data_IF_220237464953
#
_entry.id   IF_220237464953
#
_cell.length_a   1.000
_cell.length_b   1.000
_cell.length_c   1.000
_cell.angle_alpha   90.00
_cell.angle_beta   90.00
_cell.angle_gamma   90.00
#
_symmetry.space_group_name_H-M   'P 1'
#
loop_
_entity.id
_entity.type
_entity.pdbx_description
1 polymer ?
#
# COMPACT_ATOMS: atom_id res chain seq x y z
N UNK A 1 -13.55 5.86 -9.19
CA UNK A 1 -11.64 6.15 -9.10
C UNK A 1 -11.16 6.88 -8.16
N UNK A 2 -10.63 6.95 -6.92
CA UNK A 2 -10.05 7.41 -6.68
C UNK A 2 -8.50 7.55 -6.48
N UNK A 3 -8.05 9.47 -6.42
CA UNK A 3 -6.48 9.75 -6.85
C UNK A 3 -5.62 10.08 -5.62
N UNK A 4 -4.89 10.05 -5.04
CA UNK A 4 -4.23 10.57 -4.03
C UNK A 4 -3.00 11.43 -4.91
N UNK A 5 -3.11 12.86 -5.12
CA UNK A 5 -2.07 13.73 -5.80
C UNK A 5 -0.86 14.27 -4.81
N UNK A 6 0.10 13.59 -5.64
CA UNK A 6 1.37 14.00 -4.67
C UNK A 6 2.07 15.64 -5.35
N UNK A 7 2.04 15.61 -6.83
CA UNK A 7 2.60 16.62 -6.61
C UNK A 7 1.90 16.48 -8.80
N UNK A 8 2.49 18.14 -9.98
CA UNK A 8 1.68 18.13 -11.12
C UNK A 8 1.22 16.50 -11.74
N UNK A 9 2.69 15.82 -11.61
CA UNK A 9 2.52 14.74 -12.17
C UNK A 9 2.84 13.16 -11.47
N UNK A 10 2.78 13.30 -10.22
CA UNK A 10 2.69 12.31 -9.11
C UNK A 10 1.19 11.76 -8.36
N UNK A 11 1.65 10.42 -8.55
CA UNK A 11 0.04 10.56 -8.15
C UNK A 11 -0.40 9.04 -7.77
N UNK A 12 -1.27 8.62 -7.04
CA UNK A 12 -1.42 7.14 -6.29
C UNK A 12 -2.67 7.13 -6.78
N UNK A 13 -3.63 6.26 -7.25
CA UNK A 13 -4.65 5.49 -7.79
C UNK A 13 -4.83 4.47 -6.78
N UNK A 14 -5.82 4.88 -5.52
CA UNK A 14 -6.38 3.98 -4.63
C UNK A 14 -8.09 3.63 -4.53
N UNK A 15 -8.43 2.61 -3.84
CA UNK A 15 -9.39 2.02 -3.74
C UNK A 15 -9.65 1.77 -2.62
N UNK A 16 -10.47 2.77 -1.53
CA UNK A 16 -10.18 2.58 0.04
C UNK A 16 -12.14 2.22 0.72
N UNK A 17 -12.22 1.78 1.55
CA UNK A 17 -13.62 1.15 1.94
C UNK A 17 -13.13 1.15 3.63
N UNK A 18 -13.84 2.38 4.09
CA UNK A 18 -13.38 2.55 6.02
C UNK A 18 -14.41 0.94 6.66
N UNK A 19 -13.76 0.75 7.69
CA UNK A 19 -14.39 -0.40 8.18
C UNK A 19 -15.67 -0.09 8.53
N UNK A 20 -16.60 -0.87 8.73
CA UNK A 20 -17.94 -0.80 9.61
C UNK A 20 -18.17 -1.50 10.83
N UNK A 21 -16.68 -1.82 11.39
CA UNK A 21 -16.76 -2.37 12.56
C UNK A 21 -16.52 -1.28 13.67
N UNK A 22 -16.88 -0.94 14.52
CA UNK A 22 -15.86 0.10 15.75
C UNK A 22 -14.67 -0.59 16.05
N UNK A 23 -13.58 0.41 15.97
CA UNK A 23 -12.20 -0.22 16.37
C UNK A 23 -11.38 -0.98 14.99
N UNK A 24 -12.50 -1.20 14.18
CA UNK A 24 -11.94 -2.23 13.05
C UNK A 24 -10.54 -2.10 12.40
N UNK A 25 -9.50 -2.58 12.56
CA UNK A 25 -8.16 -2.18 11.30
C UNK A 25 -8.80 -2.41 9.86
N UNK A 26 -7.72 -1.79 9.46
CA UNK A 26 -8.14 -1.48 7.90
C UNK A 26 -6.74 -1.90 7.04
N UNK A 27 -7.26 -2.90 6.56
CA UNK A 27 -6.19 -3.81 5.57
C UNK A 27 -5.67 -3.11 4.70
N UNK A 28 -4.33 -2.51 4.31
CA UNK A 28 -3.91 -1.81 3.70
C UNK A 28 -2.44 -2.98 2.50
N UNK A 29 -3.35 -3.32 1.45
CA UNK A 29 -2.51 -3.67 0.67
C UNK A 29 -1.08 -3.03 -0.08
N UNK A 30 -0.05 -3.63 0.12
CA UNK A 30 0.97 -3.51 -0.80
C UNK A 30 1.41 -4.52 -1.40
N UNK A 31 1.35 -3.49 -2.81
CA UNK A 31 1.51 -4.48 -4.19
C UNK A 31 2.75 -5.59 -4.53
N UNK A 32 2.59 -6.52 -5.14
CA UNK A 32 3.76 -6.63 -5.89
C UNK A 32 4.09 -6.17 -6.91
N UNK A 33 5.53 -6.57 -7.83
CA UNK A 33 5.69 -5.81 -8.79
C UNK A 33 4.71 -5.70 -9.78
N UNK A 34 4.21 -6.84 -10.30
CA UNK A 34 2.98 -7.19 -11.24
C UNK A 34 1.69 -7.02 -10.94
N UNK A 35 1.11 -6.94 -9.52
CA UNK A 35 -0.17 -6.78 -8.86
C UNK A 35 -0.55 -4.81 -9.36
N UNK A 36 -1.98 -5.19 -8.77
CA UNK A 36 -3.19 -4.16 -9.37
C UNK A 36 -4.03 -3.95 -8.01
N UNK A 37 -4.39 -3.21 -7.57
CA UNK A 37 -5.38 -2.42 -6.58
C UNK A 37 -6.62 -3.17 -6.50
N UNK A 38 -7.48 -3.47 -8.28
CA UNK A 38 -8.19 -4.45 -8.53
C UNK A 38 -8.35 -5.64 -7.86
N UNK A 39 -7.06 -6.70 -8.23
CA UNK A 39 -6.85 -7.95 -7.52
C UNK A 39 -7.24 -8.66 -5.96
N UNK A 40 -6.85 -7.39 -5.50
CA UNK A 40 -7.35 -7.22 -3.87
C UNK A 40 -8.69 -6.83 -3.47
N UNK A 41 -8.96 -5.94 -4.21
CA UNK A 41 -10.26 -5.44 -4.05
C UNK A 41 -11.69 -6.84 -4.14
N UNK A 42 -10.94 -7.35 -5.82
CA UNK A 42 -11.98 -8.69 -5.82
C UNK A 42 -11.91 -9.87 -4.84
N UNK A 43 -10.40 -10.54 -4.69
CA UNK A 43 -10.19 -11.25 -4.35
C UNK A 43 -10.17 -11.81 -2.73
N UNK A 44 -9.78 -10.65 -2.50
CA UNK A 44 -9.76 -10.50 -0.78
C UNK A 44 -10.54 -9.53 0.10
N UNK A 45 -11.22 -8.67 -0.37
CA UNK A 45 -11.44 -7.29 -0.06
C UNK A 45 -12.88 -7.75 0.35
N UNK A 46 -13.82 -8.30 -0.12
CA UNK A 46 -15.29 -8.71 0.00
C UNK A 46 -15.82 -9.33 1.28
N UNK A 47 -14.47 -10.68 1.65
CA UNK A 47 -14.58 -11.36 2.88
C UNK A 47 -14.40 -10.35 3.74
N UNK A 48 -13.59 -9.72 3.68
CA UNK A 48 -12.68 -8.55 4.98
C UNK A 48 -13.72 -7.78 5.41
N UNK A 49 -14.86 -6.87 4.15
CA UNK A 49 -15.51 -5.91 4.68
C UNK A 49 -16.97 -6.39 4.51
N UNK A 50 -17.44 -7.87 4.34
CA UNK A 50 -17.99 -8.56 5.25
C UNK A 50 -18.21 -8.37 6.81
N UNK A 51 -16.39 -8.83 6.79
CA UNK A 51 -16.58 -8.79 8.59
C UNK A 51 -16.44 -8.06 9.03
N UNK A 52 -16.37 -6.61 8.70
CA UNK A 52 -16.44 -5.05 9.56
C UNK A 52 -14.88 -4.29 8.96
N UNK A 53 -14.25 -5.39 9.16
CA UNK A 53 -12.97 -4.66 8.63
C UNK A 53 -12.77 -3.57 7.08
N UNK A 54 -12.09 -2.71 8.07
CA UNK A 54 -11.83 -1.29 6.27
C UNK A 54 -10.28 -2.01 5.09
N UNK A 55 -10.78 -1.68 4.30
CA UNK A 55 -9.58 -2.14 3.52
C UNK A 55 -9.05 -0.95 2.28
N UNK A 56 -7.67 -0.93 2.03
CA UNK A 56 -7.26 -0.15 0.93
C UNK A 56 -6.55 -0.54 0.23
N UNK A 57 -6.52 -0.61 -0.85
CA UNK A 57 -5.97 -1.38 -2.19
C UNK A 57 -5.48 -0.04 -2.78
N UNK A 58 -3.60 0.17 -3.48
CA UNK A 58 -3.96 1.11 -3.74
C UNK A 58 -2.11 0.51 -4.97
N UNK A 59 -2.40 1.33 -5.81
CA UNK A 59 -1.22 1.15 -6.86
C UNK A 59 0.34 2.44 -6.66
N UNK A 60 1.51 1.90 -6.44
CA UNK A 60 2.65 2.78 -5.70
C UNK A 60 2.80 3.21 -6.94
N UNK A 61 3.80 4.42 -7.12
CA UNK A 61 3.96 4.87 -8.46
C UNK A 61 5.21 4.34 -9.33
N UNK A 62 4.63 4.47 -10.39
CA UNK A 62 5.26 3.66 -11.45
C UNK A 62 4.14 2.23 -12.10
N UNK A 63 3.26 1.85 -10.75
CA UNK A 63 2.05 0.89 -11.62
C UNK A 63 1.34 1.76 -12.38
N UNK A 64 -0.25 0.86 -12.56
CA UNK A 64 -1.27 1.22 -13.21
C UNK A 64 -1.53 2.63 -12.75
N UNK A 65 -2.10 3.82 -13.82
CA UNK A 65 -2.73 4.55 -12.61
C UNK A 65 -2.22 5.66 -11.63
N UNK A 66 -0.98 5.06 -11.44
CA UNK A 66 0.22 5.51 -10.44
C UNK A 66 1.47 6.36 -11.30
N UNK A 67 0.98 7.55 -11.67
CA UNK A 67 2.56 7.66 -12.60
C UNK A 67 3.65 8.70 -11.96
N UNK A 68 4.32 8.98 -12.27
CA UNK A 68 5.16 9.80 -12.01
C UNK A 68 6.09 10.73 -12.30
N UNK A 69 6.73 11.88 -12.79
CA UNK A 69 7.50 12.74 -13.51
C UNK A 69 8.73 12.30 -14.19
N UNK A 70 9.23 12.31 -15.08
CA UNK A 70 10.64 11.80 -15.32
C UNK A 70 11.59 12.41 -14.55
N UNK A 71 11.73 13.47 -13.71
CA UNK A 71 12.99 13.63 -12.63
C UNK A 71 12.86 12.57 -11.73
N UNK A 72 11.63 12.12 -11.03
CA UNK A 72 11.44 11.10 -10.23
C UNK A 72 12.39 9.79 -10.07
N UNK A 73 13.23 9.69 -9.38
CA UNK A 73 14.08 8.54 -9.02
C UNK A 73 12.84 7.58 -8.11
N UNK A 74 12.72 6.57 -8.71
CA UNK A 74 11.69 5.61 -8.22
C UNK A 74 12.51 4.45 -7.48
N UNK A 75 12.26 4.65 -6.31
CA UNK A 75 13.39 3.54 -5.10
C UNK A 75 12.45 3.27 -3.86
N UNK A 76 12.96 2.44 -3.27
CA UNK A 76 12.55 1.65 -2.06
C UNK A 76 11.82 2.50 -0.98
N UNK A 77 13.00 3.36 -0.83
CA UNK A 77 12.64 4.76 0.29
C UNK A 77 11.14 5.64 -0.17
N UNK A 78 11.28 6.06 -1.49
CA UNK A 78 10.01 6.97 -2.01
C UNK A 78 8.92 6.52 -1.71
N UNK A 79 9.12 4.59 -2.07
CA UNK A 79 7.49 3.83 -2.35
C UNK A 79 7.30 4.13 -0.78
N UNK A 80 8.16 3.56 -0.04
CA UNK A 80 7.71 3.33 1.58
C UNK A 80 6.78 4.82 1.95
N UNK A 81 7.42 5.48 1.45
CA UNK A 81 7.42 6.84 2.02
C UNK A 81 5.93 7.29 1.67
N UNK A 82 5.49 7.05 0.56
CA UNK A 82 4.45 6.81 -0.10
C UNK A 82 3.26 6.30 0.49
N UNK A 83 3.59 4.60 0.81
CA UNK A 83 2.33 3.99 1.40
C UNK A 83 2.51 4.62 2.99
N UNK A 84 3.09 5.54 3.42
CA UNK A 84 3.32 5.69 5.08
C UNK A 84 1.82 7.53 4.44
N UNK A 85 2.41 7.98 3.78
CA UNK A 85 1.03 9.52 2.92
C UNK A 85 -0.04 9.16 3.03
N UNK A 86 -0.27 8.15 1.91
CA UNK A 86 -1.44 7.64 2.02
C UNK A 86 -2.38 7.09 3.15
N UNK A 87 -1.65 6.44 4.19
CA UNK A 87 -2.87 6.03 5.43
C UNK A 87 -2.71 7.09 5.78
N UNK A 88 -1.75 8.10 6.04
CA UNK A 88 -1.87 9.61 6.47
C UNK A 88 -2.79 10.14 6.19
N UNK A 89 -3.03 10.30 5.16
CA UNK A 89 -3.45 11.29 4.38
C UNK A 89 -5.11 10.94 4.17
N UNK A 90 -5.40 9.53 4.26
CA UNK A 90 -6.80 8.59 4.64
C UNK A 90 -7.15 8.74 6.15
N UNK A 91 -6.61 9.01 6.96
CA UNK A 91 -6.90 9.01 8.58
C UNK A 91 -6.91 7.47 9.00
N UNK A 92 -5.93 6.54 8.38
CA UNK A 92 -5.95 5.43 8.77
C UNK A 92 -5.75 5.26 9.76
N UNK A 93 -6.83 5.08 11.24
CA UNK A 93 -6.24 4.66 12.75
C UNK A 93 -5.40 3.44 12.93
N UNK A 94 -5.69 2.60 12.09
CA UNK A 94 -5.65 1.22 12.74
C UNK A 94 -5.19 0.68 11.68
N UNK A 95 -4.09 0.88 10.39
CA UNK A 95 -3.69 0.20 9.61
C UNK A 95 -3.23 -1.40 10.05
N UNK A 96 -3.59 -2.53 8.96
CA UNK A 96 -2.67 -3.81 9.22
C UNK A 96 -2.10 -3.55 7.84
N UNK A 97 -1.11 -4.23 7.41
CA UNK A 97 -0.35 -3.89 6.57
C UNK A 97 0.30 -5.18 5.88
N UNK A 98 -0.42 -5.71 4.66
CA UNK A 98 -0.51 -6.98 3.85
C UNK A 98 0.14 -6.60 2.65
N UNK A 99 1.64 -7.31 2.60
CA UNK A 99 2.69 -6.80 1.49
C UNK A 99 2.93 -8.13 1.20
N UNK A 100 3.06 -8.32 -0.49
CA UNK A 100 3.34 -9.59 -1.12
C UNK A 100 4.81 -9.50 -2.21
N UNK A 101 5.34 -9.90 -1.58
CA UNK A 101 6.55 -10.18 -2.30
C UNK A 101 7.25 -8.97 -2.67
N UNK A 102 7.90 -8.01 -2.87
CA UNK A 102 8.54 -6.61 -2.94
C UNK A 102 7.67 -5.98 -1.91
N UNK A 103 6.13 -5.84 -2.24
CA UNK A 103 5.59 -5.40 -1.16
C UNK A 103 5.42 -5.20 0.62
N UNK A 104 6.17 -6.78 0.72
CA UNK A 104 6.61 -6.47 1.89
C UNK A 104 7.86 -6.24 2.22
N UNK A 105 8.65 -5.66 1.50
CA UNK A 105 9.37 -4.68 2.30
C UNK A 105 9.21 -3.50 2.20
N UNK A 106 8.53 -2.78 0.93
CA UNK A 106 8.06 -1.49 1.40
C UNK A 106 7.12 -1.13 2.36
N UNK A 107 5.95 -1.98 3.35
CA UNK A 107 5.86 -2.30 4.02
C UNK A 107 6.27 -2.31 5.65
N UNK A 108 7.62 -3.06 5.27
CA UNK A 108 8.87 -3.42 6.77
C UNK A 108 9.41 -1.70 6.93
N UNK A 109 9.81 -1.33 5.81
CA UNK A 109 10.39 -0.02 5.80
C UNK A 109 9.67 1.14 6.32
N UNK A 110 8.39 1.12 5.99
CA UNK A 110 7.44 1.80 6.29
C UNK A 110 7.37 1.66 7.97
N UNK A 111 6.89 0.77 8.66
CA UNK A 111 7.39 0.47 9.62
C UNK A 111 8.67 0.77 10.29
N UNK A 112 9.35 0.62 10.03
CA UNK A 112 11.01 0.83 10.55
C UNK A 112 10.85 2.10 10.60
N UNK A 113 10.63 2.93 9.38
CA UNK A 113 10.98 4.83 9.88
C UNK A 113 9.42 5.52 10.27
N UNK A 114 9.13 4.50 11.07
CA UNK A 114 7.41 4.81 12.40
C UNK A 114 6.72 4.95 11.98
N UNK A 115 6.07 4.34 11.03
CA UNK A 115 4.36 3.96 10.64
C UNK A 115 4.06 3.12 11.55
N UNK A 116 3.30 3.24 12.45
CA UNK A 116 2.26 3.02 13.43
C UNK A 116 1.42 2.08 12.90
N UNK A 117 1.31 0.60 12.82
CA UNK A 117 0.25 -0.26 12.13
C UNK A 117 0.06 -1.38 13.72
N UNK A 118 -1.40 -1.90 13.30
CA UNK A 118 -1.99 -2.51 13.98
C UNK A 118 -1.62 -3.94 14.06
N UNK A 119 -0.78 -4.28 13.10
CA UNK A 119 -0.15 -5.63 12.79
C UNK A 119 0.24 -5.90 11.03
N UNK A 120 0.93 -6.89 10.58
CA UNK A 120 1.13 -7.06 9.48
C UNK A 120 0.97 -8.35 8.91
N UNK A 121 0.49 -8.79 7.79
CA UNK A 121 1.30 -10.15 7.10
C UNK A 121 1.97 -10.00 6.14
N UNK A 122 3.32 -10.75 5.74
CA UNK A 122 4.57 -10.22 4.75
C UNK A 122 4.34 -11.81 4.30
N UNK A 123 4.43 -11.81 3.21
CA UNK A 123 3.79 -12.82 1.87
C UNK A 123 5.25 -13.09 1.02
N UNK A 124 5.75 -14.03 1.03
CA UNK A 124 7.06 -14.37 0.23
C UNK A 124 7.43 -13.00 -0.48
N UNK A 125 8.29 -12.42 0.93
CA UNK A 125 9.01 -11.21 0.64
C UNK A 125 10.39 -11.36 0.50
N UNK A 126 11.07 -9.94 0.11
CA UNK A 126 12.63 -9.51 0.09
C UNK A 126 12.69 -9.25 1.68
N UNK A 127 13.85 -9.45 1.65
CA UNK A 127 15.11 -8.59 3.10
C UNK A 127 15.50 -7.02 2.59
N UNK A 128 15.54 -7.48 1.43
CA UNK A 128 16.39 -6.32 0.83
C UNK A 128 16.54 -6.75 -0.94
N UNK A 129 16.64 -5.51 -1.78
CA UNK A 129 17.41 -5.73 -3.52
C UNK A 129 18.66 -5.96 -3.06
N UNK A 130 18.90 -6.89 -3.70
CA UNK A 130 20.46 -7.42 -4.01
C UNK A 130 20.85 -6.89 -5.22
N UNK A 131 21.97 -6.70 -5.55
CA UNK A 131 22.83 -6.49 -7.19
C UNK A 131 22.42 -7.64 -8.24
N UNK A 132 22.09 -9.19 -7.12
CA UNK A 132 21.50 -10.27 -7.97
C UNK A 132 20.10 -10.46 -8.40
N UNK A 133 19.40 -9.67 -7.55
CA UNK A 133 17.99 -9.22 -8.08
C UNK A 133 17.68 -8.21 -9.43
N UNK A 134 18.18 -7.14 -8.96
CA UNK A 134 18.45 -6.03 -10.14
C UNK A 134 18.31 -6.04 -11.08
#
# INVERSE_FOLDING_TARGET
MSYLRISANDGLYYEHDAPSGADAPTFVFVNPVSGTAQQWQQDVGPALRDAGYGTLAYNFRGQPDSPFSPGTALNDTLIAGDLRLIIETLEIKRPGLVGLSIGGLFATQSHLAGLDVAGWFIINTLRQIGPRIA
#
